data_IF_000515165974
#
_entry.id   IF_000515165974
#
_cell.length_a   1.000
_cell.length_b   1.000
_cell.length_c   1.000
_cell.angle_alpha   90.00
_cell.angle_beta   90.00
_cell.angle_gamma   90.00
#
_symmetry.space_group_name_H-M   'P 1'
#
loop_
_entity.id
_entity.type
_entity.pdbx_description
1 polymer ?
#
# COMPACT_ATOMS: atom_id res chain seq x y z
N UNK A 1 -30.27 -10.23 -43.91
CA UNK A 1 -30.85 -10.32 -43.09
C UNK A 1 -30.59 -11.17 -42.01
N UNK A 2 -29.27 -11.82 -41.21
CA UNK A 2 -29.18 -12.61 -40.14
C UNK A 2 -29.62 -11.96 -38.88
N UNK A 3 -30.34 -12.78 -37.96
CA UNK A 3 -31.47 -12.44 -37.22
C UNK A 3 -30.23 -12.30 -35.63
N UNK A 4 -29.92 -11.53 -35.56
CA UNK A 4 -29.66 -10.54 -34.29
C UNK A 4 -30.97 -10.93 -32.20
N UNK A 5 -31.24 -11.95 -32.70
CA UNK A 5 -32.43 -12.46 -31.57
C UNK A 5 -31.58 -14.11 -30.96
N UNK A 6 -30.66 -14.21 -30.43
CA UNK A 6 -30.11 -15.18 -29.61
C UNK A 6 -29.47 -14.86 -28.52
N UNK A 7 -28.66 -14.02 -28.57
CA UNK A 7 -27.55 -14.20 -26.78
C UNK A 7 -28.49 -13.59 -25.89
N UNK A 8 -29.66 -13.66 -25.62
CA UNK A 8 -30.38 -13.04 -24.06
C UNK A 8 -31.48 -14.35 -23.46
N UNK A 9 -31.29 -15.54 -24.21
CA UNK A 9 -31.90 -16.46 -23.61
C UNK A 9 -32.04 -17.34 -23.09
N UNK A 10 -30.54 -17.99 -22.59
CA UNK A 10 -29.67 -18.61 -22.14
C UNK A 10 -29.19 -18.46 -20.87
N UNK A 11 -29.76 -17.50 -19.99
CA UNK A 11 -29.70 -16.80 -18.31
C UNK A 11 -30.98 -16.85 -17.73
N UNK A 12 -32.16 -17.98 -18.09
CA UNK A 12 -33.49 -17.63 -16.95
C UNK A 12 -33.92 -19.24 -17.46
N UNK A 13 -33.12 -20.22 -16.96
CA UNK A 13 -33.35 -20.96 -16.23
C UNK A 13 -32.43 -21.90 -14.91
N UNK A 14 -32.87 -21.26 -13.99
CA UNK A 14 -31.81 -21.41 -12.29
C UNK A 14 -32.61 -21.09 -11.65
N UNK A 15 -33.74 -21.07 -10.88
CA UNK A 15 -33.94 -21.00 -9.42
C UNK A 15 -33.35 -21.43 -8.72
N UNK A 16 -31.96 -20.88 -8.72
CA UNK A 16 -31.21 -20.45 -7.45
C UNK A 16 -31.45 -19.00 -7.15
N UNK A 17 -32.31 -18.78 -6.03
CA UNK A 17 -32.68 -18.12 -5.13
C UNK A 17 -31.72 -18.18 -3.90
N UNK A 18 -30.11 -17.56 -4.57
CA UNK A 18 -29.28 -16.76 -3.90
C UNK A 18 -29.53 -16.13 -2.96
N UNK A 19 -29.81 -16.30 -1.93
CA UNK A 19 -29.87 -15.12 -0.64
C UNK A 19 -29.08 -14.44 -0.54
N UNK A 20 -28.83 -13.06 -0.94
CA UNK A 20 -28.02 -12.47 -1.20
C UNK A 20 -28.02 -12.06 0.70
N UNK A 21 -27.52 -12.84 1.12
CA UNK A 21 -27.28 -11.86 2.88
C UNK A 21 -27.46 -10.82 2.39
N UNK A 22 -28.49 -9.75 3.12
CA UNK A 22 -27.86 -8.10 3.07
C UNK A 22 -26.65 -8.29 3.78
N UNK A 23 -25.58 -8.03 3.17
CA UNK A 23 -24.28 -7.77 4.23
C UNK A 23 -24.30 -5.94 4.00
N UNK A 24 -24.65 -6.02 5.97
CA UNK A 24 -24.60 -4.27 6.10
C UNK A 24 -23.37 -3.74 6.00
N UNK A 25 -23.36 -3.25 5.30
CA UNK A 25 -21.79 -2.78 4.62
C UNK A 25 -21.39 -1.70 4.89
N UNK A 26 -21.29 -1.42 6.54
CA UNK A 26 -20.99 0.02 7.41
C UNK A 26 -19.54 0.43 7.09
N UNK A 27 -19.62 1.38 6.66
CA UNK A 27 -18.11 2.04 6.41
C UNK A 27 -17.73 2.91 7.57
N UNK A 28 -16.97 2.88 8.63
CA UNK A 28 -16.38 3.88 9.46
C UNK A 28 -15.02 4.40 9.36
N UNK A 29 -14.97 6.14 9.18
CA UNK A 29 -13.91 6.47 8.55
C UNK A 29 -13.40 6.59 9.85
N UNK A 30 -11.77 6.20 10.09
CA UNK A 30 -10.99 6.34 11.17
C UNK A 30 -9.43 7.05 10.55
N UNK A 31 -9.23 7.73 11.50
CA UNK A 31 -7.89 8.11 11.55
C UNK A 31 -6.42 7.56 11.96
N UNK A 32 -5.82 7.24 11.25
CA UNK A 32 -4.41 6.37 11.80
C UNK A 32 -3.41 7.06 11.05
N UNK A 33 -2.58 7.19 12.04
CA UNK A 33 -1.25 7.99 12.10
C UNK A 33 -0.32 6.75 11.26
N UNK A 34 0.15 7.36 10.59
CA UNK A 34 1.32 6.38 9.81
C UNK A 34 1.96 5.54 10.88
N UNK A 35 2.84 5.84 12.13
CA UNK A 35 2.96 4.92 12.56
C UNK A 35 2.10 3.47 13.39
N UNK A 36 0.92 3.47 13.24
CA UNK A 36 -0.35 3.02 13.20
C UNK A 36 -0.35 1.89 12.48
N UNK A 37 -0.22 2.44 11.12
CA UNK A 37 -0.38 2.08 9.80
C UNK A 37 0.63 0.35 9.79
N UNK A 38 1.94 0.96 9.98
CA UNK A 38 3.03 0.76 9.85
C UNK A 38 3.02 -0.86 10.92
N UNK A 39 2.38 -0.12 12.08
CA UNK A 39 2.44 -1.91 13.40
C UNK A 39 1.28 -2.81 13.00
N UNK A 40 0.03 -2.22 12.26
CA UNK A 40 -0.71 -3.03 11.67
C UNK A 40 -0.39 -4.13 11.00
N UNK A 41 0.66 -3.45 9.95
CA UNK A 41 1.80 -4.44 8.91
C UNK A 41 2.73 -5.27 10.09
N UNK A 42 3.52 -4.74 10.84
CA UNK A 42 4.76 -5.50 11.59
C UNK A 42 3.96 -6.18 12.78
N UNK A 43 2.19 -6.50 13.18
CA UNK A 43 1.85 -7.00 13.80
C UNK A 43 0.99 -8.51 13.27
N UNK A 44 1.05 -8.29 11.68
CA UNK A 44 0.49 -8.96 11.10
C UNK A 44 -1.39 -8.77 11.48
N UNK A 45 -1.55 -7.94 11.77
CA UNK A 45 -3.41 -6.97 11.87
C UNK A 45 -3.43 -6.54 10.88
N UNK A 46 -2.93 -6.49 9.72
CA UNK A 46 -3.49 -5.49 8.16
C UNK A 46 -2.33 -6.68 7.07
N UNK A 47 -3.46 -7.78 6.52
CA UNK A 47 -2.70 -8.22 5.18
C UNK A 47 -3.35 -7.62 3.87
N UNK A 48 -2.64 -7.78 3.12
CA UNK A 48 -2.63 -7.55 1.34
C UNK A 48 -2.84 -8.63 0.99
N UNK A 49 -3.95 -9.16 0.48
CA UNK A 49 -4.15 -10.49 -0.27
C UNK A 49 -3.59 -10.79 -1.50
N UNK A 50 -3.77 -12.15 -1.54
CA UNK A 50 -2.43 -12.77 -2.38
C UNK A 50 -2.64 -12.68 -4.00
N UNK A 51 -4.15 -12.12 -4.33
CA UNK A 51 -4.66 -11.92 -5.36
C UNK A 51 -4.49 -9.97 -5.72
N UNK A 52 -3.80 -9.41 -4.64
CA UNK A 52 -3.23 -8.23 -5.14
C UNK A 52 -2.33 -8.23 -5.98
N UNK A 53 -1.85 -7.07 -6.65
CA UNK A 53 -0.82 -7.21 -7.76
C UNK A 53 0.35 -6.92 -6.60
N UNK A 54 1.70 -7.08 -7.45
CA UNK A 54 3.12 -6.81 -6.35
C UNK A 54 3.03 -5.15 -6.10
N UNK A 55 4.13 -5.06 -5.57
CA UNK A 55 4.45 -3.22 -5.73
C UNK A 55 5.17 -3.21 -6.73
N UNK A 56 4.59 -1.91 -7.64
CA UNK A 56 5.16 -1.53 -8.36
C UNK A 56 5.43 0.12 -8.66
N UNK A 57 4.92 0.59 -7.57
CA UNK A 57 5.60 2.24 -7.84
C UNK A 57 6.81 1.92 -7.55
N UNK A 58 7.92 3.16 -8.43
CA UNK A 58 9.04 3.54 -8.46
C UNK A 58 9.14 4.44 -7.38
N UNK A 59 10.50 4.74 -7.10
CA UNK A 59 10.82 5.70 -6.23
C UNK A 59 10.48 6.61 -5.99
N UNK A 60 10.32 7.58 -7.20
CA UNK A 60 9.87 9.10 -7.18
C UNK A 60 7.96 9.13 -7.35
N UNK A 61 7.46 8.03 -7.51
CA UNK A 61 5.87 8.10 -7.38
C UNK A 61 5.90 7.75 -5.38
N UNK A 62 6.66 6.64 -4.79
CA UNK A 62 6.86 6.28 -3.30
C UNK A 62 6.74 7.83 -2.89
N UNK A 63 8.11 8.32 -3.16
CA UNK A 63 8.83 9.78 -2.71
C UNK A 63 7.97 10.98 -2.81
N UNK A 64 6.89 11.27 -3.46
CA UNK A 64 5.95 11.93 -3.58
C UNK A 64 4.64 11.85 -2.41
N UNK A 65 4.59 10.57 -2.25
CA UNK A 65 3.82 9.66 -1.36
C UNK A 65 4.19 10.62 -0.08
N UNK A 66 5.40 10.59 0.15
CA UNK A 66 5.86 10.65 1.52
C UNK A 66 5.96 12.12 1.77
N UNK A 67 6.65 12.59 0.64
CA UNK A 67 6.27 14.15 1.01
C UNK A 67 4.63 14.63 1.29
N UNK A 68 4.08 14.15 0.85
CA UNK A 68 2.28 14.96 0.63
C UNK A 68 2.06 14.47 2.48
N UNK A 69 2.20 13.50 2.42
CA UNK A 69 2.31 13.21 3.75
C UNK A 69 2.87 13.95 5.18
N UNK A 70 4.01 14.29 4.54
CA UNK A 70 5.43 15.29 5.66
C UNK A 70 4.62 16.96 5.27
N UNK A 71 3.93 16.88 4.47
CA UNK A 71 3.70 18.64 4.17
C UNK A 71 1.97 18.31 4.19
N UNK A 72 1.27 17.51 4.68
CA UNK A 72 -0.40 17.57 5.23
C UNK A 72 -1.22 17.60 3.94
N UNK A 73 -0.87 17.52 2.88
CA UNK A 73 -1.61 17.26 1.61
C UNK A 73 -2.31 16.22 1.51
N UNK A 74 -3.73 16.24 1.37
CA UNK A 74 -4.71 15.13 1.12
C UNK A 74 -4.23 14.08 0.37
N UNK A 75 -4.20 13.08 0.69
CA UNK A 75 -3.92 11.48 0.15
C UNK A 75 -5.00 10.94 -0.20
N UNK A 76 -5.45 9.82 -1.00
CA UNK A 76 -6.38 9.08 -1.19
C UNK A 76 -6.86 8.49 -0.05
N UNK A 77 -7.68 7.86 0.54
CA UNK A 77 -7.93 7.38 1.36
C UNK A 77 -8.00 5.44 1.43
N UNK A 78 -7.45 4.82 2.30
CA UNK A 78 -7.19 3.63 2.73
C UNK A 78 -8.56 2.78 3.17
N UNK A 79 -8.68 1.71 2.25
CA UNK A 79 -10.09 1.12 2.35
C UNK A 79 -9.31 -0.04 2.83
N UNK A 80 -9.98 -0.45 3.94
CA UNK A 80 -9.68 -1.96 5.63
C UNK A 80 -11.06 -2.68 5.44
N UNK A 81 -10.89 -3.56 5.21
CA UNK A 81 -12.09 -4.75 5.57
C UNK A 81 -11.66 -5.64 7.01
N UNK A 82 -12.34 -5.02 7.95
CA UNK A 82 -12.37 -5.81 9.17
C UNK A 82 -12.51 -7.11 9.12
N UNK A 83 -12.07 -8.04 9.40
CA UNK A 83 -12.31 -9.28 9.22
C UNK A 83 -12.89 -10.55 10.98
N UNK A 84 -12.09 -9.52 11.41
CA UNK A 84 -12.16 -9.72 12.68
C UNK A 84 -11.50 -8.81 13.52
N UNK A 85 -11.95 -8.60 15.00
CA UNK A 85 -11.68 -7.75 15.79
C UNK A 85 -10.04 -7.74 15.86
N UNK A 86 -9.50 -6.97 14.73
CA UNK A 86 -7.81 -6.14 15.05
C UNK A 86 -7.31 -6.90 13.79
N UNK A 87 -8.03 -7.54 12.95
CA UNK A 87 -7.56 -7.93 11.83
C UNK A 87 -8.49 -7.90 10.65
N UNK A 88 -7.49 -6.57 9.71
CA UNK A 88 -7.95 -6.22 8.53
C UNK A 88 -7.41 -6.88 7.17
N UNK A 89 -8.41 -6.70 6.34
CA UNK A 89 -7.52 -6.76 4.74
C UNK A 89 -7.88 -5.39 4.14
N UNK A 90 -6.63 -5.61 3.39
CA UNK A 90 -6.60 -4.38 2.56
C UNK A 90 -7.26 -4.40 1.35
N UNK A 91 -8.40 -3.55 0.89
CA UNK A 91 -9.05 -3.30 -0.21
C UNK A 91 -8.94 -2.54 -1.57
N UNK A 92 -8.56 -1.30 -0.33
CA UNK A 92 -7.68 -0.76 -1.82
C UNK A 92 -6.23 -0.08 -0.99
N UNK A 93 -5.58 0.71 -1.50
CA UNK A 93 -4.40 1.67 -0.95
C UNK A 93 -2.77 1.13 -0.93
N UNK A 94 -3.02 -0.44 -1.12
CA UNK A 94 -1.77 -1.50 -1.08
C UNK A 94 -0.53 -0.60 -1.31
N UNK A 95 -0.38 -0.38 -2.52
CA UNK A 95 0.95 0.61 -2.99
C UNK A 95 1.00 1.36 -1.86
N UNK A 96 0.31 2.68 -1.23
CA UNK A 96 0.55 3.85 -0.65
C UNK A 96 0.86 2.85 0.98
N UNK A 97 0.23 1.97 1.40
CA UNK A 97 0.84 1.35 2.46
C UNK A 97 1.72 0.46 2.33
N UNK A 98 2.28 -0.27 1.36
CA UNK A 98 3.62 -0.28 1.06
C UNK A 98 4.65 0.48 1.02
N UNK A 99 4.53 1.29 0.61
CA UNK A 99 5.14 2.65 0.53
C UNK A 99 5.86 3.20 1.74
N UNK A 100 4.32 3.46 2.38
CA UNK A 100 4.97 3.48 4.15
C UNK A 100 5.97 2.73 4.75
N UNK A 101 5.49 1.39 4.69
CA UNK A 101 6.25 0.41 5.21
C UNK A 101 7.95 0.47 5.21
N UNK A 102 7.66 0.24 3.60
CA UNK A 102 8.89 0.75 3.05
C UNK A 102 9.98 1.70 3.73
N UNK A 103 9.26 2.95 3.25
CA UNK A 103 9.86 4.18 3.68
C UNK A 103 10.35 3.84 5.53
N UNK A 104 9.48 3.79 6.14
CA UNK A 104 10.05 3.62 7.55
C UNK A 104 11.17 2.18 7.87
N UNK A 105 11.36 1.50 7.15
CA UNK A 105 12.04 0.23 7.07
C UNK A 105 13.26 0.92 6.32
N UNK A 106 13.78 2.39 5.65
CA UNK A 106 14.24 2.64 5.25
C UNK A 106 14.82 1.97 3.98
N UNK A 107 14.52 1.08 3.36
CA UNK A 107 14.79 0.47 2.19
C UNK A 107 13.73 0.39 1.31
N UNK A 108 13.71 0.23 -0.19
CA UNK A 108 13.06 0.27 -1.28
C UNK A 108 13.49 -0.84 -1.98
N UNK A 109 12.64 -1.49 -2.51
CA UNK A 109 12.93 -3.09 -2.78
C UNK A 109 12.90 -2.75 -4.64
N UNK A 110 14.30 -3.61 -4.56
CA UNK A 110 14.59 -3.34 -6.20
C UNK A 110 13.61 -3.97 -7.56
N UNK A 111 13.28 -3.73 -8.12
CA UNK A 111 12.51 -3.97 -9.10
C UNK A 111 12.33 -5.64 -9.47
N UNK A 112 13.53 -5.96 -10.07
CA UNK A 112 13.37 -7.44 -10.21
C UNK A 112 13.51 -8.32 -9.22
N UNK A 113 13.63 -7.82 -7.71
CA UNK A 113 13.14 -9.09 -6.77
C UNK A 113 11.61 -8.73 -6.20
N UNK A 114 11.03 -8.35 -6.77
CA UNK A 114 9.32 -7.34 -6.32
C UNK A 114 8.33 -8.86 -6.25
N UNK A 115 8.72 -9.82 -7.20
CA UNK A 115 7.55 -11.35 -7.09
C UNK A 115 8.15 -11.82 -5.75
N UNK A 116 9.30 -11.92 -5.74
CA UNK A 116 10.31 -13.19 -4.42
C UNK A 116 9.69 -12.09 -3.20
N UNK A 117 10.15 -11.18 -3.20
CA UNK A 117 9.30 -10.32 -2.07
C UNK A 117 7.97 -10.43 -1.29
N UNK A 118 6.87 -10.64 -2.47
CA UNK A 118 5.29 -10.51 -2.72
C UNK A 118 5.46 -11.86 -1.90
N UNK A 119 6.01 -12.59 -2.09
CA UNK A 119 6.21 -14.41 -1.88
C UNK A 119 6.13 -14.64 -0.36
N UNK A 120 7.21 -13.96 -0.09
CA UNK A 120 8.04 -13.96 1.78
C UNK A 120 7.15 -13.01 2.08
N UNK A 121 6.66 -11.69 1.82
CA UNK A 121 5.45 -11.00 2.76
C UNK A 121 4.44 -11.67 2.55
N UNK A 122 4.02 -12.65 1.48
CA UNK A 122 2.28 -13.62 2.05
C UNK A 122 2.55 -14.41 2.82
N UNK A 123 3.91 -14.98 3.21
CA UNK A 123 4.15 -16.27 3.88
C UNK A 123 4.30 -15.71 5.29
N UNK A 124 5.17 -14.68 5.52
CA UNK A 124 5.43 -14.53 6.55
C UNK A 124 4.91 -13.26 7.15
N UNK A 125 3.64 -12.97 6.45
CA UNK A 125 3.19 -11.01 7.00
C UNK A 125 4.06 -10.24 7.15
N UNK A 126 5.09 -10.13 6.97
CA UNK A 126 6.40 -9.44 7.12
C UNK A 126 7.86 -9.41 6.27
N UNK A 127 8.64 -8.40 5.84
CA UNK A 127 9.77 -8.72 5.65
C UNK A 127 11.13 -9.19 6.45
N UNK A 128 11.19 -10.17 6.52
CA UNK A 128 12.50 -10.23 7.60
C UNK A 128 14.08 -9.65 7.75
N UNK A 129 14.05 -9.14 9.05
CA UNK A 129 15.73 -8.24 8.65
C UNK A 129 16.72 -8.85 7.82
N UNK A 130 16.68 -9.98 8.06
CA UNK A 130 17.95 -10.39 6.99
C UNK A 130 18.19 -10.36 5.77
N UNK A 131 16.55 -10.06 5.11
CA UNK A 131 16.26 -9.50 3.43
C UNK A 131 16.30 -8.43 3.58
N UNK A 132 15.82 -7.72 4.45
CA UNK A 132 15.76 -5.86 4.64
C UNK A 132 16.97 -5.40 4.40
N UNK A 133 18.46 -6.34 5.16
CA UNK A 133 19.63 -5.48 4.79
C UNK A 133 20.07 -6.36 3.88
N UNK A 134 20.02 -7.29 3.01
CA UNK A 134 20.45 -7.57 1.73
C UNK A 134 20.11 -6.77 0.65
N UNK A 135 21.18 -6.42 0.43
CA UNK A 135 21.27 -5.40 -0.89
C UNK A 135 21.19 -5.85 -2.19
N UNK A 136 20.81 -7.33 -2.35
CA UNK A 136 20.20 -8.26 -3.62
C UNK A 136 18.65 -7.43 -3.93
N UNK A 137 18.16 -7.51 -2.44
CA UNK A 137 16.72 -7.15 -2.57
C UNK A 137 16.48 -6.04 -2.87
N UNK A 138 16.85 -4.92 -1.83
CA UNK A 138 16.91 -3.54 -1.31
C UNK A 138 17.64 -2.57 -1.77
N UNK A 139 17.42 -1.35 -2.02
CA UNK A 139 18.57 -0.74 -1.76
C UNK A 139 18.01 0.61 -0.61
N UNK A 140 19.05 2.00 -0.45
CA UNK A 140 18.51 2.64 0.45
C UNK A 140 16.76 3.45 -0.14
N UNK A 141 15.94 3.44 0.92
CA UNK A 141 15.02 4.54 0.66
C UNK A 141 14.99 5.54 0.86
N UNK A 142 16.05 6.89 0.40
CA UNK A 142 16.08 8.12 0.23
C UNK A 142 14.86 8.49 -0.53
N UNK A 143 14.41 9.90 -0.56
CA UNK A 143 13.67 10.80 -1.15
C UNK A 143 14.27 11.05 -2.60
N UNK A 144 13.40 10.07 -3.30
CA UNK A 144 13.82 11.19 -4.79
C UNK A 144 13.03 12.17 -5.31
N UNK A 145 13.22 13.16 -5.05
CA UNK A 145 12.03 14.24 -5.54
C UNK A 145 12.63 15.20 -6.63
N UNK A 146 11.82 15.90 -7.30
CA UNK A 146 12.38 17.01 -8.24
C UNK A 146 12.35 18.04 -8.26
N UNK A 147 13.46 18.77 -8.69
CA UNK A 147 13.57 20.14 -8.49
C UNK A 147 12.75 20.27 -9.37
N UNK A 148 11.45 21.15 -9.20
CA UNK A 148 10.67 22.15 -10.01
C UNK A 148 11.56 23.52 -10.64
N UNK A 149 12.25 23.93 -9.87
CA UNK A 149 12.96 25.09 -10.23
C UNK A 149 14.39 25.20 -10.29
N UNK A 150 15.30 25.66 -11.52
CA UNK A 150 16.82 25.69 -10.99
C UNK A 150 17.51 26.00 -9.96
N UNK A 151 16.64 26.80 -9.05
CA UNK A 151 17.64 27.57 -7.79
C UNK A 151 16.69 26.81 -6.91
N UNK A 152 15.77 26.44 -6.28
CA UNK A 152 15.02 25.81 -5.46
C UNK A 152 15.28 24.28 -5.09
N UNK A 153 16.13 23.72 -4.42
CA UNK A 153 16.31 22.32 -4.43
C UNK A 153 15.21 21.86 -3.30
N UNK A 154 14.23 20.40 -3.71
CA UNK A 154 13.42 20.37 -2.36
C UNK A 154 13.96 19.83 -1.30
N UNK A 155 13.77 20.51 -0.12
CA UNK A 155 13.99 20.35 1.11
C UNK A 155 14.52 18.78 1.56
N UNK A 156 13.26 18.23 1.04
CA UNK A 156 13.22 16.49 1.55
C UNK A 156 13.97 15.32 0.59
N UNK A 157 14.48 15.90 -0.94
CA UNK A 157 15.49 15.15 -1.50
C UNK A 157 16.58 14.57 -1.14
N UNK A 158 17.31 13.44 -0.54
CA UNK A 158 18.15 12.66 -0.26
C UNK A 158 17.67 12.38 0.90
N UNK A 159 16.76 12.42 1.94
CA UNK A 159 16.07 11.78 2.94
C UNK A 159 15.73 10.77 2.87
N UNK A 160 16.43 10.37 4.18
CA UNK A 160 15.50 9.07 4.60
C UNK A 160 14.43 9.20 5.98
N UNK A 161 13.93 8.33 6.16
CA UNK A 161 13.36 8.47 7.68
C UNK A 161 13.75 8.62 9.21
N UNK A 162 15.04 8.10 8.92
CA UNK A 162 15.87 8.43 9.98
C UNK A 162 16.62 9.91 9.71
N UNK A 163 16.73 10.54 9.15
CA UNK A 163 17.52 11.55 8.71
C UNK A 163 16.31 12.83 8.58
N UNK A 164 14.64 12.20 8.40
CA UNK A 164 13.90 13.73 8.65
C UNK A 164 14.16 14.50 9.16
N UNK A 165 14.60 14.39 10.64
CA UNK A 165 15.02 15.33 11.81
C UNK A 165 13.59 15.85 12.13
N UNK A 166 13.50 17.15 12.51
CA UNK A 166 11.80 17.62 12.28
C UNK A 166 10.85 17.15 12.13
N UNK A 167 11.26 16.84 10.73
CA UNK A 167 9.87 16.57 9.68
C UNK A 167 9.29 14.69 10.30
N UNK A 168 10.34 14.34 11.01
CA UNK A 168 9.55 12.66 11.38
C UNK A 168 8.40 13.27 12.05
N UNK A 169 8.15 13.76 13.25
CA UNK A 169 6.89 14.12 13.64
C UNK A 169 5.94 14.79 13.36
N UNK A 170 5.65 15.04 11.90
CA UNK A 170 4.68 15.31 11.07
C UNK A 170 4.25 13.54 10.88
N UNK A 171 5.38 12.67 10.27
CA UNK A 171 4.72 11.43 9.85
C UNK A 171 4.43 10.87 11.18
N UNK A 172 4.96 10.96 11.88
CA UNK A 172 4.40 10.37 13.33
C UNK A 172 3.14 11.00 14.57
N UNK A 173 2.56 11.68 13.64
CA UNK A 173 1.09 12.43 13.91
C UNK A 173 0.32 11.96 13.16
#
# INVERSE_FOLDING_TARGET
>A
MADEEGWFEDYADGDDEAQIDEYDITASPNDFNVLTLFSFIESGAVKIPGFQRNFVWDRVRASKLIESLIIGIPVPQLFLYEQAKNKFLVIDGQQRLMTIYYFLKRRFPKREKRVELRTIFDERGTIPLEILANDEYFEDFKLKLSEKLPKAKNRFNGLNYATLGYYKTQLDL
#
